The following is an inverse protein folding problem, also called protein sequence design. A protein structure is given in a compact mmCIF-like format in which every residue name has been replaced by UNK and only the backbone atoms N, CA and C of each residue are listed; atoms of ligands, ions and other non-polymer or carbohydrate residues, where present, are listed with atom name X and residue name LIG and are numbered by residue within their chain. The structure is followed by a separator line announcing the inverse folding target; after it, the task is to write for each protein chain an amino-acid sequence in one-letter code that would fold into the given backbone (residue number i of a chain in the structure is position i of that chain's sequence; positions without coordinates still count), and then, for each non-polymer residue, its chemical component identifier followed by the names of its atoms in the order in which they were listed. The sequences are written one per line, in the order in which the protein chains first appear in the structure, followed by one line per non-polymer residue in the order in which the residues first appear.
data_IF_841089646425
#
_entry.id   IF_841089646425
#
_cell.length_a   1.000
_cell.length_b   1.000
_cell.length_c   1.000
_cell.angle_alpha   90.00
_cell.angle_beta   90.00
_cell.angle_gamma   90.00
#
_symmetry.space_group_name_H-M   'P 1'
#
loop_
_entity.id
_entity.type
_entity.pdbx_description
1 polymer ?
#
# COMPACT_ATOMS: atom_id res chain seq x y z
N UNK A 1 22.18 -4.34 6.36
CA UNK A 1 20.96 -3.30 7.36
C UNK A 1 19.51 -3.29 6.69
N UNK A 2 19.56 -2.84 5.17
CA UNK A 2 18.53 -2.69 4.48
C UNK A 2 17.48 -4.09 4.44
N UNK A 3 17.83 -5.13 4.31
CA UNK A 3 17.00 -6.07 4.85
C UNK A 3 16.30 -6.22 5.61
N UNK A 4 17.65 -5.91 6.91
CA UNK A 4 16.91 -6.31 8.47
C UNK A 4 15.63 -5.09 8.36
N UNK A 5 15.89 -3.81 7.89
CA UNK A 5 14.62 -2.85 7.56
C UNK A 5 13.70 -2.96 6.97
N UNK A 6 13.73 -3.52 5.67
CA UNK A 6 12.41 -4.40 4.96
C UNK A 6 11.69 -5.44 6.03
N UNK A 7 12.69 -6.10 6.46
CA UNK A 7 11.89 -7.52 6.65
C UNK A 7 11.04 -6.93 8.72
N UNK A 8 11.80 -5.56 9.13
CA UNK A 8 11.26 -5.17 10.02
C UNK A 8 9.78 -4.48 9.98
N UNK A 9 10.17 -3.78 8.56
CA UNK A 9 8.67 -2.89 8.03
C UNK A 9 7.36 -4.14 7.73
N UNK A 10 7.96 -4.84 7.60
CA UNK A 10 6.72 -5.73 6.39
C UNK A 10 6.11 -6.58 8.12
N UNK A 11 7.12 -7.02 9.24
CA UNK A 11 6.64 -7.49 10.61
C UNK A 11 5.49 -6.44 11.22
N UNK A 12 5.61 -4.77 10.79
CA UNK A 12 5.15 -3.92 11.48
C UNK A 12 3.87 -3.74 10.78
N UNK A 13 3.43 -3.99 9.45
CA UNK A 13 2.63 -4.28 8.45
C UNK A 13 2.16 -5.23 8.46
N UNK A 14 2.20 -6.43 9.88
CA UNK A 14 1.59 -7.76 9.62
C UNK A 14 0.23 -7.27 10.55
N UNK A 15 -0.80 -7.84 10.34
CA UNK A 15 -2.26 -7.91 10.73
C UNK A 15 -2.24 -8.46 12.30
N UNK A 16 -1.15 -9.29 12.82
CA UNK A 16 -0.74 -9.72 14.05
C UNK A 16 0.20 -8.77 14.97
N UNK A 17 0.74 -8.02 14.68
CA UNK A 17 2.03 -7.06 15.20
C UNK A 17 1.22 -6.26 16.18
N UNK A 18 0.38 -5.45 16.28
CA UNK A 18 -0.54 -4.70 17.11
C UNK A 18 -1.21 -5.67 18.19
N UNK A 19 -1.91 -6.43 17.64
CA UNK A 19 -2.98 -7.57 18.79
C UNK A 19 -1.92 -8.04 19.95
N UNK A 20 -1.25 -8.67 19.01
CA UNK A 20 0.34 -9.58 20.10
C UNK A 20 0.82 -8.38 20.89
N UNK A 21 1.15 -7.21 20.96
CA UNK A 21 1.59 -6.04 21.64
C UNK A 21 0.67 -5.91 22.93
N UNK A 22 -0.79 -5.68 21.93
CA UNK A 22 -1.58 -5.44 23.60
C UNK A 22 -2.13 -6.55 24.38
N UNK A 23 -1.94 -7.69 23.93
CA UNK A 23 -2.37 -8.90 24.44
C UNK A 23 -0.70 -9.17 25.47
N UNK A 24 0.06 -8.99 24.84
CA UNK A 24 1.62 -8.59 25.76
C UNK A 24 1.44 -7.44 27.18
N UNK A 25 1.15 -6.54 26.87
CA UNK A 25 0.66 -5.54 27.58
C UNK A 25 -0.02 -5.97 28.55
N UNK A 26 -1.01 -6.36 28.34
CA UNK A 26 -2.57 -7.08 29.26
C UNK A 26 -1.88 -7.23 29.99
N UNK A 27 -0.89 -8.86 29.97
CA UNK A 27 -0.28 -9.67 30.80
C UNK A 27 0.60 -8.95 31.63
N UNK A 28 1.33 -7.58 31.31
CA UNK A 28 2.06 -7.25 32.19
C UNK A 28 1.34 -6.36 33.18
N UNK A 29 0.31 -5.42 32.45
CA UNK A 29 -0.34 -4.61 33.52
C UNK A 29 -1.05 -6.20 34.18
N UNK A 30 -1.81 -6.80 33.88
CA UNK A 30 -2.18 -7.88 35.20
C UNK A 30 -1.00 -8.41 36.32
N UNK A 31 0.08 -8.52 35.88
CA UNK A 31 1.75 -8.97 36.81
C UNK A 31 1.77 -7.58 37.88
N UNK A 32 1.59 -6.39 37.37
CA UNK A 32 2.26 -5.17 37.74
C UNK A 32 0.80 -4.84 38.67
N UNK A 33 -0.43 -4.65 38.28
CA UNK A 33 -1.97 -4.45 38.93
C UNK A 33 -1.97 -5.77 40.04
N UNK A 34 -1.49 -6.57 40.21
CA UNK A 34 -1.95 -7.72 41.25
C UNK A 34 -0.46 -7.84 42.24
N UNK A 35 0.56 -7.55 41.68
CA UNK A 35 1.93 -6.94 42.84
C UNK A 35 1.49 -5.52 43.57
N UNK A 36 0.74 -4.55 42.77
CA UNK A 36 -0.04 -3.51 43.75
C UNK A 36 -0.51 -3.64 45.22
N UNK A 37 -1.84 -4.38 44.07
CA UNK A 37 -2.52 -5.11 45.08
C UNK A 37 -2.41 -6.03 46.31
N UNK A 38 -0.65 -6.74 46.19
CA UNK A 38 -0.27 -7.38 47.03
C UNK A 38 0.51 -6.10 48.00
N UNK A 39 0.99 -5.06 47.62
CA UNK A 39 1.80 -4.26 48.20
C UNK A 39 0.96 -2.84 49.23
N UNK A 40 -0.61 -2.74 49.21
CA UNK A 40 -1.31 -1.77 49.12
C UNK A 40 -2.33 -2.11 50.41
N UNK A 41 -2.47 -2.26 51.42
CA UNK A 41 -3.98 -2.95 52.07
C UNK A 41 -4.97 -1.50 51.97
N UNK A 42 -5.45 -1.08 50.88
CA UNK A 42 -6.85 -0.41 50.50
C UNK A 42 -7.42 -0.67 51.61
N UNK A 43 -7.40 0.33 52.73
CA UNK A 43 -8.79 0.57 53.87
C UNK A 43 -9.20 1.85 53.32
N UNK A 44 -10.23 2.01 52.20
CA UNK A 44 -11.32 3.04 51.53
C UNK A 44 -12.26 3.23 52.33
N UNK A 45 -12.08 4.46 53.53
CA UNK A 45 -13.31 5.19 53.65
C UNK A 45 -13.63 6.35 53.24
N UNK A 46 -15.00 6.22 52.52
CA UNK A 46 -15.46 7.77 52.26
C UNK A 46 -16.00 7.58 50.88
N UNK A 47 -16.58 8.40 49.85
CA UNK A 47 -17.74 8.80 48.56
C UNK A 47 -17.12 7.58 48.23
N UNK A 48 -15.78 7.15 47.25
CA UNK A 48 -15.47 5.96 46.99
C UNK A 48 -15.32 5.27 46.82
N UNK A 49 -15.55 4.46 48.17
CA UNK A 49 -15.75 3.30 48.79
C UNK A 49 -16.70 1.82 47.88
N UNK A 50 -18.22 2.92 47.11
CA UNK A 50 -18.43 2.04 46.14
C UNK A 50 -18.04 1.10 44.85
N UNK A 51 -16.80 2.56 44.23
CA UNK A 51 -15.98 1.78 43.86
C UNK A 51 -15.52 0.35 43.76
N UNK A 52 -14.74 0.10 44.65
CA UNK A 52 -14.10 -1.00 44.96
C UNK A 52 -14.79 -2.38 45.74
N UNK A 53 -14.56 -3.26 45.27
CA UNK A 53 -15.45 -4.60 45.30
C UNK A 53 -15.05 -4.79 46.67
N UNK A 54 -15.77 -5.44 47.37
CA UNK A 54 -15.53 -5.49 48.81
C UNK A 54 -15.96 -7.52 49.27
N UNK A 55 -15.91 -7.91 48.19
CA UNK A 55 -16.27 -9.53 48.40
C UNK A 55 -15.36 -10.05 47.30
N UNK A 56 -14.72 -11.49 47.55
CA UNK A 56 -14.35 -12.20 46.58
C UNK A 56 -15.23 -12.61 45.44
N UNK A 57 -16.47 -13.15 45.70
CA UNK A 57 -17.68 -13.80 45.14
C UNK A 57 -18.22 -12.46 44.21
N UNK A 58 -18.47 -11.11 44.34
CA UNK A 58 -18.16 -9.85 44.30
C UNK A 58 -17.18 -9.97 42.98
N UNK A 59 -15.93 -9.82 42.80
CA UNK A 59 -14.77 -9.70 42.42
C UNK A 59 -14.50 -11.05 41.07
N UNK A 60 -15.08 -11.88 41.79
CA UNK A 60 -15.19 -13.17 40.58
C UNK A 60 -16.28 -12.83 39.57
N UNK A 61 -17.34 -12.77 39.95
CA UNK A 61 -18.74 -12.05 39.07
C UNK A 61 -18.35 -10.91 38.18
N UNK A 62 -18.07 -10.11 38.49
CA UNK A 62 -17.57 -8.95 37.43
C UNK A 62 -16.90 -9.35 36.73
N UNK A 63 -15.40 -10.18 37.00
CA UNK A 63 -14.59 -10.32 36.32
C UNK A 63 -15.01 -11.57 35.08
N UNK A 64 -15.66 -12.57 35.52
CA UNK A 64 -16.33 -13.11 34.45
C UNK A 64 -17.03 -12.84 33.66
N UNK A 65 -18.11 -11.88 34.75
CA UNK A 65 -19.05 -11.10 32.95
C UNK A 65 -18.44 -10.52 32.12
N UNK A 66 -17.39 -9.81 32.64
CA UNK A 66 -16.70 -8.60 31.85
C UNK A 66 -15.92 -9.92 30.62
N UNK A 67 -14.96 -10.63 31.01
CA UNK A 67 -14.27 -12.11 30.80
C UNK A 67 -15.05 -12.46 29.74
N UNK A 68 -16.29 -13.26 29.73
CA UNK A 68 -17.64 -13.49 28.54
C UNK A 68 -17.58 -12.31 27.48
N UNK A 69 -18.30 -11.01 28.23
CA UNK A 69 -18.67 -10.34 27.38
C UNK A 69 -17.62 -10.05 26.21
N UNK A 70 -16.19 -8.82 27.02
CA UNK A 70 -14.76 -9.40 26.13
C UNK A 70 -15.28 -10.01 24.89
N UNK A 71 -14.86 -11.64 25.37
CA UNK A 71 -14.35 -12.47 24.19
C UNK A 71 -15.55 -12.60 23.37
N UNK A 72 -16.63 -12.35 23.76
CA UNK A 72 -17.94 -13.09 22.38
C UNK A 72 -18.05 -11.47 21.65
N UNK A 73 -17.75 -10.43 22.34
CA UNK A 73 -17.56 -9.30 21.14
C UNK A 73 -16.63 -9.17 20.43
N UNK A 74 -15.09 -9.68 21.12
CA UNK A 74 -14.17 -9.36 20.06
C UNK A 74 -14.59 -10.66 18.78
N UNK A 75 -15.18 -12.05 19.10
CA UNK A 75 -15.77 -12.56 18.29
C UNK A 75 -16.56 -11.99 16.94
N UNK A 76 -17.63 -10.85 17.53
CA UNK A 76 -18.40 -10.01 16.72
C UNK A 76 -17.84 -9.14 15.49
N UNK A 77 -16.78 -8.62 16.52
CA UNK A 77 -15.86 -7.34 15.50
C UNK A 77 -15.13 -8.25 14.98
N UNK A 78 -14.56 -9.46 14.77
CA UNK A 78 -13.94 -9.92 13.75
C UNK A 78 -14.66 -10.35 12.47
N UNK A 79 -15.72 -10.97 13.24
CA UNK A 79 -16.50 -11.43 12.19
C UNK A 79 -17.30 -10.23 11.23
N UNK A 80 -17.86 -9.09 11.77
CA UNK A 80 -18.25 -7.54 11.03
C UNK A 80 -16.47 -7.46 10.20
N UNK A 81 -15.60 -7.59 10.64
CA UNK A 81 -14.14 -7.37 9.71
C UNK A 81 -14.19 -8.22 8.74
N UNK A 82 -14.40 -9.40 8.83
CA UNK A 82 -14.67 -10.10 7.56
C UNK A 82 -15.48 -10.07 6.61
N UNK A 83 -16.83 -9.68 7.09
CA UNK A 83 -17.98 -9.13 6.28
C UNK A 83 -17.47 -8.31 5.39
N UNK A 84 -16.72 -7.07 6.12
CA UNK A 84 -16.31 -5.75 5.49
C UNK A 84 -15.15 -6.09 4.13
N UNK A 85 -14.27 -6.76 4.66
CA UNK A 85 -13.32 -7.24 3.77
C UNK A 85 -13.88 -8.39 2.72
N UNK A 86 -14.59 -8.59 2.84
CA UNK A 86 -15.41 -9.68 1.85
C UNK A 86 -16.11 -8.78 0.55
N UNK A 87 -17.05 -7.60 1.31
CA UNK A 87 -17.23 -6.39 0.16
C UNK A 87 -16.68 -5.66 -0.47
N UNK A 88 -15.46 -5.31 0.21
CA UNK A 88 -14.44 -4.50 -0.03
C UNK A 88 -13.32 -5.22 -1.32
N UNK A 89 -13.53 -6.61 -1.18
CA UNK A 89 -13.16 -7.36 -2.10
C UNK A 89 -13.89 -7.29 -3.33
N UNK A 90 -15.54 -7.92 -3.09
CA UNK A 90 -16.25 -7.64 -4.45
C UNK A 90 -16.56 -6.31 -5.42
N UNK A 91 -16.83 -5.37 -4.30
CA UNK A 91 -16.72 -4.15 -5.09
C UNK A 91 -15.57 -2.88 -5.48
N UNK A 92 -14.10 -3.33 -5.40
CA UNK A 92 -13.16 -2.79 -5.63
C UNK A 92 -11.69 -3.71 -5.46
N UNK A 93 -11.67 -5.00 -5.66
CA UNK A 93 -11.13 -6.01 -6.10
C UNK A 93 -9.90 -6.52 -4.59
N UNK A 94 -9.49 -7.62 -4.83
CA UNK A 94 -8.74 -8.68 -4.42
C UNK A 94 -7.08 -8.08 -3.57
N UNK A 95 -7.03 -6.90 -4.68
CA UNK A 95 -5.35 -6.62 -4.02
C UNK A 95 -5.83 -5.13 -3.32
N UNK A 96 -7.06 -4.78 -3.12
CA UNK A 96 -6.96 -3.50 -2.18
C UNK A 96 -7.62 -4.34 -0.81
N UNK A 97 -7.83 -5.41 -0.41
CA UNK A 97 -8.13 -6.26 0.79
C UNK A 97 -6.65 -5.69 1.76
N UNK A 98 -5.42 -6.00 0.92
CA UNK A 98 -4.39 -5.66 1.90
C UNK A 98 -4.49 -4.31 2.43
N UNK A 99 -4.90 -3.55 2.28
CA UNK A 99 -5.19 -1.67 2.85
C UNK A 99 -6.07 -1.92 3.74
N UNK A 100 -7.52 -2.80 3.70
CA UNK A 100 -8.26 -2.96 4.59
C UNK A 100 -7.89 -3.80 5.90
N UNK A 101 -6.85 -4.46 5.41
CA UNK A 101 -6.30 -5.62 7.18
C UNK A 101 -5.14 -4.79 7.65
N UNK A 102 -4.71 -3.73 6.97
CA UNK A 102 -3.61 -2.98 7.85
C UNK A 102 -4.37 -1.94 8.32
N UNK A 103 -5.79 -1.53 8.65
CA UNK A 103 -5.94 -0.45 9.06
C UNK A 103 -5.77 -1.09 10.97
N UNK A 104 -5.04 0.23 11.44
CA UNK A 104 -4.44 0.13 13.04
C UNK A 104 -5.77 -0.26 13.64
N UNK A 105 -7.28 0.73 13.31
CA UNK A 105 -8.41 0.73 14.34
C UNK A 105 -8.90 -0.61 14.29
N UNK A 106 -8.77 -1.26 13.32
CA UNK A 106 -9.62 -2.74 13.62
C UNK A 106 -8.53 -3.60 13.83
N UNK A 107 -7.05 -3.51 14.20
CA UNK A 107 -6.24 -4.13 15.19
C UNK A 107 -6.05 -4.22 16.14
N UNK A 108 -6.29 -2.77 16.18
CA UNK A 108 -6.11 -2.21 18.24
C UNK A 108 -7.71 -2.22 18.93
N UNK A 109 -8.62 -2.58 17.90
CA UNK A 109 -9.87 -3.11 18.56
C UNK A 109 -10.45 -4.50 19.11
N UNK A 110 -9.56 -5.11 18.27
CA UNK A 110 -9.75 -6.71 18.35
C UNK A 110 -8.61 -6.80 19.26
N UNK A 111 -7.20 -6.38 19.07
CA UNK A 111 -6.63 -6.63 20.05
C UNK A 111 -6.81 -5.84 21.58
N UNK A 112 -7.50 -5.23 21.62
CA UNK A 112 -7.95 -4.40 23.01
C UNK A 112 -9.33 -5.35 23.81
N UNK A 113 -10.31 -6.04 23.02
CA UNK A 113 -11.05 -6.57 23.40
C UNK A 113 -9.96 -8.50 23.95
N UNK A 114 -9.09 -8.70 22.88
CA UNK A 114 -9.07 -10.16 23.43
C UNK A 114 -7.99 -9.63 24.92
N UNK A 115 -7.10 -8.94 25.01
CA UNK A 115 -6.52 -8.34 25.69
C UNK A 115 -7.08 -8.26 27.12
N UNK A 116 -8.32 -7.29 27.81
CA UNK A 116 -9.04 -7.45 28.59
C UNK A 116 -9.50 -9.10 28.48
N UNK A 117 -9.97 -9.39 27.93
CA UNK A 117 -10.17 -10.71 27.84
C UNK A 117 -9.58 -11.63 29.14
N UNK A 118 -8.02 -11.27 28.33
CA UNK A 118 -7.46 -11.89 29.35
C UNK A 118 -6.55 -11.57 30.67
N UNK A 119 -6.40 -10.51 30.63
CA UNK A 119 -6.29 -9.47 31.84
C UNK A 119 -7.48 -10.07 32.72
N UNK A 120 -8.86 -9.75 32.47
CA UNK A 120 -9.57 -10.52 33.48
C UNK A 120 -9.03 -11.88 34.18
N UNK A 121 -9.13 -12.84 32.83
CA UNK A 121 -8.74 -14.52 33.55
C UNK A 121 -7.32 -14.40 34.55
N UNK A 122 -6.80 -13.36 34.03
CA UNK A 122 -5.35 -13.52 35.12
C UNK A 122 -5.65 -13.47 36.38
N UNK A 123 -6.52 -12.15 36.33
CA UNK A 123 -6.87 -11.98 37.68
C UNK A 123 -7.99 -12.68 38.55
N UNK A 124 -8.62 -12.96 37.62
CA UNK A 124 -9.39 -14.20 38.23
C UNK A 124 -8.96 -14.83 38.90
N UNK A 125 -7.78 -15.42 38.24
CA UNK A 125 -7.05 -16.77 38.84
C UNK A 125 -6.49 -16.18 40.38
N UNK A 126 -6.43 -15.40 40.34
CA UNK A 126 -5.36 -14.81 41.68
C UNK A 126 -6.43 -14.66 42.83
N UNK A 127 -7.47 -14.82 42.73
CA UNK A 127 -8.63 -14.74 43.87
C UNK A 127 -8.90 -15.82 44.32
N UNK A 128 -8.07 -15.78 45.58
CA UNK A 128 -8.16 -16.92 46.72
C UNK A 128 -9.31 -16.38 48.13
N UNK A 129 -9.93 -17.55 48.42
CA UNK A 129 -10.99 -17.24 49.67
C UNK A 129 -10.92 -18.23 50.47
N UNK A 130 -9.86 -18.83 50.72
CA UNK A 130 -9.83 -20.16 52.08
C UNK A 130 -9.93 -19.73 53.39
N UNK A 131 -10.07 -20.67 54.24
CA UNK A 131 -10.78 -19.92 55.85
C UNK A 131 -9.65 -19.53 56.63
N UNK A 132 -8.38 -19.61 55.60
CA UNK A 132 -7.10 -18.95 56.52
C UNK A 132 -6.78 -17.15 56.44
N UNK A 133 -7.09 -17.40 54.48
CA UNK A 133 -6.48 -16.33 54.04
C UNK A 133 -7.74 -15.72 52.83
N UNK A 134 -8.12 -14.52 52.84
CA UNK A 134 -9.06 -13.75 51.59
C UNK A 134 -8.14 -12.83 51.14
N UNK A 135 -7.39 -12.83 49.60
CA UNK A 135 -6.60 -12.04 48.78
C UNK A 135 -8.31 -11.63 47.62
N UNK A 136 -8.18 -10.49 48.19
CA UNK A 136 -9.20 -9.79 46.80
C UNK A 136 -8.59 -8.52 45.95
N UNK A 137 -7.87 -8.70 44.78
CA UNK A 137 -7.13 -7.79 43.94
C UNK A 137 -8.10 -6.52 43.63
N UNK A 138 -8.47 -5.69 44.19
CA UNK A 138 -9.56 -4.20 44.18
C UNK A 138 -9.36 -3.41 43.31
N UNK A 139 -8.14 -2.98 43.17
CA UNK A 139 -7.41 -2.25 42.14
C UNK A 139 -7.39 -2.87 40.40
N UNK A 140 -7.02 -4.09 40.50
CA UNK A 140 -7.16 -5.09 39.32
C UNK A 140 -8.08 -4.93 38.82
N UNK A 141 -9.39 -5.05 39.82
CA UNK A 141 -11.20 -5.31 39.34
C UNK A 141 -11.13 -3.59 38.89
N UNK A 142 -11.04 -2.58 39.69
CA UNK A 142 -11.69 -1.48 39.11
C UNK A 142 -10.66 -1.01 37.81
N UNK A 143 -9.81 -1.42 37.93
CA UNK A 143 -8.55 -1.37 36.06
C UNK A 143 -9.47 -2.05 34.99
N UNK A 144 -9.76 -3.27 35.28
CA UNK A 144 -11.01 -4.25 34.54
C UNK A 144 -12.06 -3.39 33.90
N UNK A 145 -12.96 -2.99 34.89
CA UNK A 145 -13.91 -2.25 34.74
C UNK A 145 -13.51 -0.12 33.62
N UNK A 146 -12.32 0.23 34.06
CA UNK A 146 -11.30 0.98 33.36
C UNK A 146 -11.68 0.56 31.90
N UNK A 147 -11.24 -0.50 31.69
CA UNK A 147 -10.39 -0.80 30.40
C UNK A 147 -12.04 -1.36 29.47
N UNK A 148 -12.96 -2.12 30.31
CA UNK A 148 -14.25 -2.55 29.92
C UNK A 148 -15.08 -1.51 29.44
N UNK A 149 -15.08 0.06 30.26
CA UNK A 149 -15.67 1.31 29.62
C UNK A 149 -14.65 1.72 28.30
N UNK A 150 -13.36 1.91 28.17
CA UNK A 150 -12.83 2.25 27.38
C UNK A 150 -13.14 1.31 25.65
N UNK A 151 -13.21 -0.23 25.96
CA UNK A 151 -13.85 -0.61 25.28
C UNK A 151 -14.88 -0.43 24.53
N UNK A 152 -16.16 -0.34 25.17
CA UNK A 152 -16.99 0.14 24.44
C UNK A 152 -16.94 1.25 23.65
N UNK A 153 -16.17 2.21 24.12
CA UNK A 153 -16.32 3.82 23.13
C UNK A 153 -15.00 3.40 21.79
N UNK A 154 -14.54 2.50 22.14
CA UNK A 154 -13.66 1.66 21.38
C UNK A 154 -14.35 0.42 20.13
N UNK A 155 -15.52 0.21 20.37
CA UNK A 155 -16.31 -0.29 20.08
C UNK A 155 -17.32 0.66 18.79
N UNK A 156 -17.75 1.82 19.55
CA UNK A 156 -18.70 2.44 18.86
C UNK A 156 -17.60 3.25 17.42
N UNK A 157 -16.07 3.78 18.19
CA UNK A 157 -15.04 4.33 17.08
C UNK A 157 -15.42 2.96 15.84
N UNK A 158 -14.81 2.16 16.43
CA UNK A 158 -14.99 0.59 15.22
C UNK A 158 -16.33 0.88 13.93
N UNK A 159 -17.44 0.74 14.82
CA UNK A 159 -18.72 0.40 14.30
C UNK A 159 -18.79 1.55 12.72
N UNK A 160 -18.46 3.01 13.45
CA UNK A 160 -18.19 4.43 12.56
C UNK A 160 -17.38 4.03 11.87
N UNK A 161 -15.89 3.85 12.16
CA UNK A 161 -15.06 3.45 11.38
C UNK A 161 -15.28 2.26 10.05
N UNK A 162 -15.86 1.09 10.25
CA UNK A 162 -15.90 -0.07 9.10
C UNK A 162 -17.29 0.69 8.46
N UNK A 163 -18.16 1.39 9.24
CA UNK A 163 -19.65 1.70 8.18
C UNK A 163 -19.02 3.36 7.20
N UNK A 164 -17.57 3.63 7.26
CA UNK A 164 -17.02 4.79 6.74
C UNK A 164 -16.44 3.97 5.63
N UNK A 165 -15.57 3.32 5.96
CA UNK A 165 -14.02 2.56 5.22
C UNK A 165 -14.85 1.38 3.80
N UNK A 166 -16.14 1.37 4.06
CA UNK A 166 -16.87 0.71 2.67
C UNK A 166 -17.05 2.05 1.31
N UNK A 167 -17.32 2.75 1.91
CA UNK A 167 -17.94 3.97 0.82
C UNK A 167 -16.66 4.29 -0.47
N UNK A 168 -17.55 4.25 -1.59
CA UNK A 168 -16.65 3.78 -2.85
C UNK A 168 -15.36 5.54 -3.04
N UNK A 169 -16.52 6.56 -1.93
CA UNK A 169 -15.39 7.75 -2.34
C UNK A 169 -14.15 7.88 -1.37
N UNK A 170 -14.38 7.17 0.09
CA UNK A 170 -13.26 7.12 1.03
C UNK A 170 -12.09 6.04 0.33
N UNK A 171 -12.34 4.88 -0.55
CA UNK A 171 -11.51 3.96 -0.68
C UNK A 171 -11.01 4.78 -1.96
N UNK A 172 -11.37 5.34 -2.84
CA UNK A 172 -11.21 6.48 -4.17
C UNK A 172 -9.70 7.16 -3.07
N UNK A 173 -10.69 8.07 -2.88
CA UNK A 173 -9.51 9.12 -1.69
C UNK A 173 -8.16 8.71 -1.16
N UNK A 174 -8.56 7.61 -0.11
CA UNK A 174 -6.81 7.11 0.34
C UNK A 174 -6.29 6.27 -0.48
N UNK A 175 -6.66 6.03 -1.80
CA UNK A 175 -6.14 5.03 -2.63
C UNK A 175 -4.94 6.59 -3.65
N UNK A 176 -5.80 7.73 -3.63
CA UNK A 176 -5.27 8.68 -3.99
C UNK A 176 -4.64 9.48 -3.45
N UNK A 177 -4.11 9.52 -2.47
CA UNK A 177 -3.67 9.85 -1.10
C UNK A 177 -2.20 9.34 -1.47
N UNK A 178 -2.40 7.79 -1.49
CA UNK A 178 -1.09 6.93 -1.48
C UNK A 178 -0.55 6.97 -3.41
N UNK A 179 -1.27 7.22 -3.90
CA UNK A 179 -0.70 7.10 -5.44
C UNK A 179 0.18 8.80 -5.64
N UNK A 180 -0.56 9.88 -4.83
CA UNK A 180 -0.12 10.87 -5.07
C UNK A 180 1.25 11.08 -4.34
N UNK A 181 1.55 10.22 -2.68
CA UNK A 181 2.46 10.44 -2.42
C UNK A 181 3.41 9.27 -3.04
N UNK A 182 3.34 8.16 -3.55
CA UNK A 182 4.34 7.38 -3.87
C UNK A 182 4.70 8.33 -5.01
N UNK A 183 4.04 8.70 -6.16
CA UNK A 183 4.63 9.29 -6.98
C UNK A 183 5.03 10.32 -7.10
N UNK A 184 5.13 11.67 -5.64
CA UNK A 184 6.11 12.24 -5.53
C UNK A 184 7.34 11.87 -4.85
N UNK A 185 7.28 10.50 -4.30
CA UNK A 185 8.43 9.86 -3.56
C UNK A 185 9.17 9.37 -4.66
N UNK A 186 8.93 8.91 -6.11
CA UNK A 186 9.86 8.55 -7.16
C UNK A 186 10.34 9.53 -8.02
N UNK A 187 9.15 10.68 -8.11
CA UNK A 187 9.16 11.60 -8.84
C UNK A 187 9.34 13.16 -8.27
N UNK A 188 10.50 13.50 -7.36
CA UNK A 188 10.57 14.51 -7.14
C UNK A 188 10.37 15.62 -7.87
N UNK A 189 10.23 17.24 -7.34
CA UNK A 189 9.91 18.65 -8.25
C UNK A 189 11.40 18.41 -8.84
N UNK A 190 12.36 18.63 -8.03
CA UNK A 190 13.49 18.90 -7.67
C UNK A 190 14.74 17.66 -7.79
N UNK A 191 14.71 17.25 -9.02
CA UNK A 191 16.03 16.47 -8.48
C UNK A 191 17.05 17.21 -9.03
N UNK A 192 18.26 16.49 -7.76
CA UNK A 192 19.92 17.21 -7.91
C UNK A 192 20.29 17.31 -9.98
N UNK A 193 21.18 17.49 -9.59
CA UNK A 193 22.10 18.44 -10.84
C UNK A 193 21.90 16.71 -11.87
N UNK A 194 21.17 16.52 -12.75
CA UNK A 194 21.40 15.62 -14.06
C UNK A 194 22.39 15.88 -14.95
N UNK A 195 23.33 15.68 -15.20
CA UNK A 195 23.76 15.82 -16.54
C UNK A 195 22.44 15.57 -17.89
N UNK A 196 22.71 16.82 -18.53
CA UNK A 196 21.99 16.94 -19.39
C UNK A 196 22.99 16.24 -20.46
N UNK A 197 22.01 14.48 -21.22
CA UNK A 197 22.99 13.91 -22.15
C UNK A 197 21.86 13.98 -23.36
N UNK A 198 22.32 15.39 -24.08
CA UNK A 198 21.90 15.32 -25.16
C UNK A 198 21.17 14.64 -26.20
N UNK A 199 21.64 13.42 -25.77
CA UNK A 199 22.12 12.40 -26.88
C UNK A 199 21.74 11.20 -26.48
N UNK A 200 21.15 9.98 -26.49
CA UNK A 200 21.27 8.59 -26.25
C UNK A 200 22.66 7.93 -26.31
N UNK A 201 23.16 7.81 -25.28
CA UNK A 201 24.79 6.95 -25.51
C UNK A 201 24.42 5.68 -26.44
N UNK A 202 25.30 6.07 -27.37
CA UNK A 202 25.64 4.55 -27.79
C UNK A 202 26.81 3.52 -27.20
N UNK A 203 25.79 2.36 -27.12
CA UNK A 203 26.60 1.54 -26.05
C UNK A 203 27.92 1.46 -26.58
N UNK A 204 29.07 1.58 -26.11
CA UNK A 204 30.47 1.46 -27.02
C UNK A 204 30.56 0.12 -26.84
N UNK A 205 29.98 -0.59 -27.50
CA UNK A 205 30.12 -2.27 -27.33
C UNK A 205 30.84 -2.84 -28.24
N UNK A 206 31.94 -1.92 -28.90
CA UNK A 206 33.28 -2.03 -29.54
C UNK A 206 34.79 -1.83 -28.61
N UNK A 207 34.16 -1.53 -27.64
CA UNK A 207 35.55 -1.31 -26.55
C UNK A 207 34.89 -2.37 -25.45
N UNK A 208 33.93 -2.78 -25.59
CA UNK A 208 33.66 -4.44 -24.29
C UNK A 208 33.96 -5.87 -25.10
N UNK A 209 35.13 -6.44 -24.40
CA UNK A 209 35.15 -7.71 -25.08
C UNK A 209 34.26 -8.77 -25.11
N UNK A 210 33.47 -9.10 -23.78
CA UNK A 210 32.85 -9.96 -22.91
C UNK A 210 31.81 -9.23 -22.47
N UNK A 211 30.13 -10.01 -23.00
CA UNK A 211 29.11 -10.08 -22.65
C UNK A 211 28.55 -11.23 -21.60
N UNK A 212 28.14 -10.57 -20.56
CA UNK A 212 27.26 -11.90 -19.23
C UNK A 212 25.70 -11.44 -20.03
N UNK A 213 25.10 -12.53 -19.46
CA UNK A 213 24.00 -12.77 -18.91
C UNK A 213 23.19 -12.45 -17.95
N UNK A 214 22.59 -11.50 -17.14
CA UNK A 214 22.28 -11.77 -16.03
C UNK A 214 21.08 -13.00 -16.05
N UNK A 215 21.20 -13.69 -15.60
CA UNK A 215 19.34 -14.87 -15.65
C UNK A 215 18.87 -14.60 -14.49
N UNK A 216 18.10 -14.31 -14.25
CA UNK A 216 16.76 -14.61 -12.74
C UNK A 216 16.68 -15.91 -11.93
N UNK A 217 17.41 -15.85 -11.06
CA UNK A 217 17.21 -16.88 -9.86
C UNK A 217 16.01 -17.45 -9.48
N UNK A 218 14.66 -16.78 -9.76
CA UNK A 218 13.49 -17.52 -9.08
C UNK A 218 12.22 -16.71 -9.82
N UNK A 219 11.23 -17.15 -10.09
CA UNK A 219 9.89 -16.89 -10.57
C UNK A 219 9.05 -16.05 -9.88
N UNK A 220 8.85 -14.82 -9.89
CA UNK A 220 7.97 -13.87 -9.09
C UNK A 220 8.15 -12.61 -9.28
N UNK A 221 7.10 -10.92 -8.57
CA UNK A 221 7.31 -10.06 -8.93
C UNK A 221 8.49 -9.35 -8.40
N UNK A 222 9.46 -8.84 -9.33
CA UNK A 222 10.46 -7.90 -8.72
C UNK A 222 10.01 -6.67 -8.15
N UNK A 223 10.30 -6.45 -7.05
CA UNK A 223 9.74 -5.55 -5.53
C UNK A 223 10.49 -4.45 -5.30
N UNK A 224 12.25 -5.41 -5.72
CA UNK A 224 13.24 -4.15 -5.25
C UNK A 224 14.41 -4.57 -6.55
N UNK A 225 15.59 -3.00 -6.84
CA UNK A 225 16.53 -3.25 -6.97
C UNK A 225 17.54 -2.77 -6.24
N UNK A 226 18.56 -3.24 -5.61
CA UNK A 226 19.05 -2.06 -5.03
C UNK A 226 20.27 -1.58 -5.93
N UNK A 227 20.08 -0.51 -6.72
CA UNK A 227 20.94 -0.14 -7.86
C UNK A 227 22.08 0.86 -7.57
N UNK A 228 22.29 1.24 -6.16
CA UNK A 228 23.62 1.58 -5.48
C UNK A 228 24.57 0.01 -5.55
N UNK A 229 24.01 -0.62 -5.30
CA UNK A 229 24.49 -2.08 -4.98
C UNK A 229 25.16 -2.27 -6.29
N UNK A 230 24.24 -2.46 -7.37
CA UNK A 230 24.88 -2.65 -9.00
C UNK A 230 25.77 -1.81 -9.34
N UNK A 231 25.30 -0.33 -9.21
CA UNK A 231 26.42 0.65 -9.61
C UNK A 231 27.50 0.72 -8.70
N UNK A 232 27.89 0.60 -8.05
CA UNK A 232 29.30 0.47 -7.19
C UNK A 232 29.77 -0.53 -7.63
N UNK A 233 29.65 -2.11 -7.79
CA UNK A 233 29.59 -3.10 -8.27
C UNK A 233 30.42 -2.74 -10.15
N UNK A 234 29.92 -2.05 -10.56
CA UNK A 234 29.95 -1.86 -12.28
C UNK A 234 30.98 -0.49 -12.10
N UNK A 235 30.96 0.61 -11.12
CA UNK A 235 32.17 1.50 -11.27
C UNK A 235 33.54 0.38 -10.80
N UNK A 236 33.74 -0.18 -9.65
CA UNK A 236 34.73 -0.70 -9.11
C UNK A 236 35.15 -1.66 -10.00
N UNK A 237 34.47 -1.93 -10.83
CA UNK A 237 35.05 -3.40 -11.99
C UNK A 237 35.25 -2.52 -13.55
N UNK A 238 35.14 -1.22 -13.65
CA UNK A 238 34.63 -0.57 -14.76
C UNK A 238 33.94 -1.37 -16.06
N UNK A 239 32.59 -2.06 -15.46
CA UNK A 239 31.69 -2.70 -16.33
C UNK A 239 30.29 -1.23 -16.78
N UNK A 240 29.84 -2.02 -17.69
CA UNK A 240 28.38 -1.10 -17.98
C UNK A 240 27.34 -2.56 -17.28
N UNK A 241 26.30 -2.01 -17.09
CA UNK A 241 25.14 -2.86 -16.67
C UNK A 241 23.91 -2.12 -17.24
N UNK A 242 22.99 -3.42 -18.05
CA UNK A 242 21.79 -2.57 -18.45
C UNK A 242 20.96 -3.45 -18.29
N UNK A 243 19.90 -2.73 -17.19
CA UNK A 243 19.24 -3.48 -17.13
C UNK A 243 17.76 -3.90 -17.87
N UNK A 244 17.58 -5.21 -18.23
CA UNK A 244 16.21 -5.16 -19.01
C UNK A 244 14.86 -5.65 -18.31
N UNK A 245 14.44 -5.46 -17.26
CA UNK A 245 13.58 -5.31 -16.04
C UNK A 245 13.80 -4.53 -15.26
N UNK A 246 12.45 -3.80 -14.59
CA UNK A 246 12.34 -2.75 -13.48
C UNK A 246 11.45 -3.14 -12.30
N UNK A 247 11.22 -2.99 -11.49
CA UNK A 247 10.04 -3.53 -10.00
C UNK A 247 8.75 -3.39 -10.92
N UNK A 248 7.93 -4.19 -10.08
CA UNK A 248 6.77 -4.45 -11.14
C UNK A 248 6.60 -5.63 -11.78
N UNK A 249 7.75 -5.93 -12.83
CA UNK A 249 7.79 -7.34 -14.15
C UNK A 249 7.99 -8.47 -13.11
N UNK A 250 6.90 -9.47 -13.81
CA UNK A 250 7.18 -10.54 -13.27
C UNK A 250 8.53 -11.67 -14.17
N UNK A 251 9.21 -11.44 -12.74
CA UNK A 251 10.19 -12.41 -13.73
C UNK A 251 9.54 -14.15 -13.80
N UNK A 252 10.59 -15.01 -14.80
CA UNK A 252 10.89 -16.10 -14.81
C UNK A 252 11.98 -16.35 -14.50
N UNK A 253 12.12 -17.59 -13.74
CA UNK A 253 13.33 -18.53 -13.27
C UNK A 253 14.37 -18.50 -15.21
N UNK A 254 15.68 -18.30 -14.80
CA UNK A 254 16.44 -18.39 -15.98
C UNK A 254 16.34 -17.37 -17.01
N UNK A 255 15.35 -16.72 -17.06
CA UNK A 255 15.11 -15.35 -18.03
C UNK A 255 16.33 -13.85 -17.67
N UNK A 256 16.73 -13.40 -18.97
CA UNK A 256 17.47 -12.74 -18.83
C UNK A 256 17.05 -11.48 -17.84
N UNK A 257 17.51 -11.01 -16.82
CA UNK A 257 17.11 -9.76 -16.24
C UNK A 257 18.35 -8.76 -16.37
N UNK A 258 19.50 -8.77 -16.62
CA UNK A 258 20.56 -7.79 -16.83
C UNK A 258 21.61 -7.76 -18.03
N UNK A 259 22.51 -7.46 -18.72
CA UNK A 259 23.72 -8.10 -19.55
C UNK A 259 24.46 -7.03 -19.39
N UNK A 260 25.81 -7.62 -18.43
CA UNK A 260 26.86 -7.12 -18.09
C UNK A 260 27.82 -7.15 -19.07
N UNK A 261 28.59 -5.70 -19.65
CA UNK A 261 29.64 -5.80 -20.68
C UNK A 261 31.15 -5.50 -19.71
N UNK A 262 31.74 -5.82 -20.38
CA UNK A 262 33.09 -6.09 -19.49
C UNK A 262 34.24 -6.11 -20.66
N UNK A 263 35.39 -5.29 -20.11
CA UNK A 263 36.61 -5.35 -21.18
C UNK A 263 37.52 -6.66 -20.69
N UNK A 264 37.59 -6.80 -19.72
CA UNK A 264 38.20 -8.03 -19.46
C UNK A 264 37.08 -9.03 -18.72
N UNK A 265 37.36 -10.61 -18.75
CA UNK A 265 37.18 -11.55 -18.52
C UNK A 265 36.81 -11.35 -16.70
N UNK A 266 35.31 -12.00 -16.59
CA UNK A 266 34.53 -11.92 -15.04
C UNK A 266 34.62 -13.38 -14.66
N UNK A 267 34.98 -13.53 -13.36
CA UNK A 267 34.33 -14.81 -12.80
C UNK A 267 32.78 -14.65 -12.47
N UNK A 268 32.59 -15.73 -12.87
CA UNK A 268 31.03 -16.30 -12.45
C UNK A 268 30.59 -16.22 -11.03
N UNK A 269 31.35 -15.99 -9.91
CA UNK A 269 31.97 -15.90 -8.77
C UNK A 269 31.14 -14.10 -8.39
N UNK A 270 31.73 -13.76 -9.16
CA UNK A 270 31.61 -12.24 -9.60
C UNK A 270 30.23 -11.35 -9.74
N UNK A 271 29.26 -12.60 -10.60
CA UNK A 271 27.98 -12.51 -11.23
C UNK A 271 27.17 -12.84 -9.80
N UNK A 272 27.18 -13.20 -9.05
CA UNK A 272 26.64 -14.12 -7.72
C UNK A 272 25.96 -12.25 -7.36
N UNK A 273 26.79 -11.36 -7.22
CA UNK A 273 26.07 -10.29 -7.21
C UNK A 273 25.11 -9.57 -6.80
N UNK A 274 24.61 -9.71 -8.33
CA UNK A 274 23.59 -9.66 -8.66
C UNK A 274 22.28 -10.09 -8.33
N UNK A 275 22.54 -11.72 -7.97
CA UNK A 275 21.32 -12.53 -7.65
C UNK A 275 21.10 -12.36 -6.09
N UNK A 276 22.03 -11.26 -5.47
CA UNK A 276 20.99 -10.49 -4.03
C UNK A 276 20.69 -8.92 -4.43
N UNK A 277 20.95 -8.42 -5.22
CA UNK A 277 20.95 -7.14 -5.81
C UNK A 277 19.11 -6.85 -6.37
N UNK A 278 18.62 -8.35 -6.71
CA UNK A 278 17.29 -8.22 -7.33
C UNK A 278 16.33 -9.22 -6.18
N UNK A 279 15.05 -8.29 -5.36
CA UNK A 279 14.25 -8.78 -4.61
C UNK A 279 13.05 -9.15 -5.14
N UNK A 280 12.82 -10.70 -5.53
CA UNK A 280 11.78 -11.24 -5.74
C UNK A 280 10.75 -11.47 -4.52
N UNK A 281 9.29 -11.33 -5.29
CA UNK A 281 8.08 -11.76 -4.34
C UNK A 281 6.90 -12.30 -4.83
N UNK A 282 5.93 -12.93 -4.30
CA UNK A 282 4.19 -13.36 -4.54
C UNK A 282 3.63 -11.82 -5.45
N UNK A 283 3.74 -10.75 -4.91
CA UNK A 283 3.12 -9.80 -5.44
C UNK A 283 3.15 -8.36 -5.33
N UNK A 284 3.04 -7.79 -6.64
CA UNK A 284 4.15 -6.45 -6.45
C UNK A 284 3.69 -5.47 -5.28
N UNK A 285 4.46 -4.77 -5.18
CA UNK A 285 4.66 -3.50 -3.69
C UNK A 285 5.25 -2.43 -4.24
N UNK A 286 4.78 -1.33 -3.59
CA UNK A 286 4.73 0.39 -4.01
C UNK A 286 6.45 1.05 -4.16
N UNK A 287 7.14 0.24 -3.53
CA UNK A 287 8.05 0.98 -2.89
C UNK A 287 8.73 1.50 -4.20
N UNK A 288 9.21 0.54 -5.49
CA UNK A 288 9.95 0.89 -5.88
C UNK A 288 9.03 1.49 -7.75
N UNK A 289 7.84 0.48 -7.49
CA UNK A 289 6.92 0.31 -8.51
C UNK A 289 5.88 1.22 -8.68
N UNK A 290 6.10 2.60 -9.88
CA UNK A 290 5.38 3.39 -10.02
C UNK A 290 4.15 3.58 -10.82
N UNK A 291 4.38 2.35 -11.73
CA UNK A 291 2.28 1.88 -11.86
C UNK A 291 1.61 1.10 -10.75
N UNK A 292 2.35 0.87 -9.80
CA UNK A 292 1.40 -0.01 -8.87
C UNK A 292 -0.09 0.77 -8.11
N UNK A 293 0.08 1.92 -7.88
CA UNK A 293 -0.83 2.47 -7.32
C UNK A 293 -1.78 2.99 -8.62
N UNK A 294 -1.27 3.91 -10.07
CA UNK A 294 -2.03 3.85 -10.77
C UNK A 294 -3.12 2.42 -10.74
N UNK A 295 -2.47 1.45 -11.19
CA UNK A 295 -2.72 0.08 -11.32
C UNK A 295 -4.42 -0.30 -10.14
N UNK A 296 -3.82 -0.17 -9.25
CA UNK A 296 -5.00 -0.06 -7.99
C UNK A 296 -6.26 0.91 -8.42
N UNK A 297 -5.94 2.30 -8.91
CA UNK A 297 -7.10 3.03 -9.07
C UNK A 297 -7.57 2.46 -10.53
N UNK A 298 -6.81 2.17 -11.61
CA UNK A 298 -7.59 1.74 -12.69
C UNK A 298 -8.44 0.43 -12.48
N UNK A 299 -7.82 -0.82 -11.78
CA UNK A 299 -9.10 -1.60 -11.27
C UNK A 299 -10.05 -1.37 -10.45
N UNK A 300 -9.93 -0.79 -10.07
CA UNK A 300 -11.50 0.26 -8.88
C UNK A 300 -12.43 0.44 -10.46
N UNK A 301 -11.55 1.49 -11.22
CA UNK A 301 -12.80 2.21 -12.13
C UNK A 301 -13.13 0.92 -13.19
N UNK A 302 -11.86 -0.02 -13.84
CA UNK A 302 -12.80 -0.96 -14.77
C UNK A 302 -13.21 -1.89 -14.12
N UNK A 303 -13.58 -1.82 -12.53
CA UNK A 303 -14.49 -2.98 -12.08
C UNK A 303 -15.82 -2.34 -11.56
N UNK A 304 -15.88 -0.84 -11.43
CA UNK A 304 -16.86 -0.29 -11.10
C UNK A 304 -17.62 0.29 -12.37
N UNK A 305 -17.29 -0.14 -13.96
CA UNK A 305 -17.94 -0.37 -15.03
C UNK A 305 -18.02 -1.58 -15.46
N UNK A 306 -18.13 -2.50 -14.46
CA UNK A 306 -18.14 -4.17 -14.85
C UNK A 306 -19.86 -4.37 -14.86
N UNK A 307 -20.45 -4.86 -15.97
CA UNK A 307 -21.93 -5.18 -16.15
C UNK A 307 -22.55 -5.35 -14.48
N UNK A 308 -21.75 -6.37 -13.51
CA UNK A 308 -22.69 -6.59 -12.26
C UNK A 308 -22.13 -5.35 -10.94
N UNK A 309 -21.29 -4.39 -11.04
CA UNK A 309 -21.29 -3.06 -10.83
C UNK A 309 -22.05 -1.93 -10.96
N UNK A 310 -21.59 -1.73 -12.43
CA UNK A 310 -22.30 -0.61 -13.63
C UNK A 310 -22.25 1.15 -12.48
N UNK A 311 -21.29 1.16 -11.87
CA UNK A 311 -20.94 2.57 -11.27
C UNK A 311 -20.26 3.00 -11.86
N UNK A 312 -20.56 4.44 -12.80
CA UNK A 312 -19.65 4.93 -13.68
C UNK A 312 -19.19 6.55 -12.60
N UNK A 313 -20.02 6.63 -12.09
CA UNK A 313 -19.44 7.88 -10.94
C UNK A 313 -17.94 7.81 -10.24
N UNK A 314 -17.99 6.47 -9.20
CA UNK A 314 -16.82 5.52 -9.18
C UNK A 314 -16.11 5.59 -10.08
N UNK A 315 -16.42 5.30 -11.48
CA UNK A 315 -15.30 5.69 -12.45
C UNK A 315 -14.49 6.95 -12.92
N UNK A 316 -15.39 7.59 -13.48
CA UNK A 316 -15.14 9.20 -13.17
C UNK A 316 -14.04 9.85 -11.76
N UNK A 317 -14.66 9.54 -10.65
CA UNK A 317 -13.81 9.65 -9.42
C UNK A 317 -12.42 8.82 -9.43
N UNK A 318 -11.95 7.61 -10.18
CA UNK A 318 -11.00 7.37 -10.45
C UNK A 318 -10.04 8.05 -11.70
N UNK A 319 -10.78 8.63 -12.54
CA UNK A 319 -10.19 9.32 -13.56
C UNK A 319 -9.34 10.66 -13.07
N UNK A 320 -10.64 11.44 -12.13
CA UNK A 320 -10.20 12.66 -11.80
C UNK A 320 -8.57 12.84 -11.01
N UNK A 321 -8.95 11.73 -10.36
CA UNK A 321 -7.86 11.42 -9.47
C UNK A 321 -6.05 11.01 -10.54
N UNK A 322 -6.43 10.03 -10.78
CA UNK A 322 -5.36 10.00 -12.49
C UNK A 322 -4.85 10.97 -13.25
N UNK A 323 -5.90 12.13 -13.68
CA UNK A 323 -5.87 13.25 -14.31
C UNK A 323 -5.05 14.13 -13.29
N UNK A 324 -5.30 14.31 -12.20
CA UNK A 324 -4.49 15.09 -11.25
C UNK A 324 -3.13 14.41 -10.62
N UNK A 325 -2.49 13.56 -11.01
CA UNK A 325 -1.40 12.62 -11.32
C UNK A 325 -0.66 12.74 -12.49
N UNK A 326 -1.47 13.08 -13.43
CA UNK A 326 -0.95 13.02 -14.99
C UNK A 326 -0.46 14.55 -14.92
N UNK A 327 -0.97 15.01 -14.81
CA UNK A 327 -0.75 16.73 -14.18
C UNK A 327 0.10 17.06 -13.81
N UNK A 328 0.55 16.34 -12.57
CA UNK A 328 1.64 16.47 -11.95
C UNK A 328 2.89 15.77 -12.69
N UNK A 329 2.91 14.56 -12.81
CA UNK A 329 3.97 14.17 -13.71
C UNK A 329 4.03 14.30 -15.07
N UNK A 330 3.23 15.58 -15.21
CA UNK A 330 3.74 15.99 -16.86
C UNK A 330 4.86 17.75 -16.86
N UNK A 331 4.86 17.37 -15.20
CA UNK A 331 5.59 18.72 -14.74
C UNK A 331 7.07 18.44 -13.99
N UNK A 332 7.19 17.69 -13.61
CA UNK A 332 8.54 16.65 -12.92
C UNK A 332 9.11 16.38 -14.42
N UNK A 333 10.53 15.99 -13.43
CA UNK A 333 11.91 15.20 -14.72
C UNK A 333 11.74 13.86 -14.25
N UNK A 334 11.11 13.13 -15.02
CA UNK A 334 11.54 11.64 -15.83
C UNK A 334 12.79 11.50 -14.99
N UNK A 335 13.35 10.42 -14.17
CA UNK A 335 14.99 9.79 -14.14
C UNK A 335 15.76 9.52 -15.21
N UNK A 336 16.59 9.94 -15.57
CA UNK A 336 17.47 9.57 -16.52
C UNK A 336 17.58 8.08 -16.90
N UNK A 337 17.28 7.23 -17.55
CA UNK A 337 17.92 5.54 -17.33
C UNK A 337 19.50 5.48 -17.55
N UNK A 338 20.12 6.41 -17.71
CA UNK A 338 21.71 6.55 -17.61
C UNK A 338 22.20 6.90 -16.15
N UNK A 339 23.26 6.16 -16.02
CA UNK A 339 23.68 6.57 -14.61
C UNK A 339 25.58 6.57 -14.83
N UNK A 340 26.00 7.69 -14.86
CA UNK A 340 27.68 7.98 -14.67
C UNK A 340 27.97 8.01 -13.31
N UNK A 341 29.47 7.53 -13.27
CA UNK A 341 30.43 7.84 -12.11
C UNK A 341 30.64 9.51 -12.31
N UNK A 342 31.21 9.94 -11.28
CA UNK A 342 32.17 11.13 -11.18
C UNK A 342 33.10 11.23 -12.28
N UNK A 343 33.84 10.58 -13.07
CA UNK A 343 34.29 11.39 -14.23
C UNK A 343 33.67 10.64 -15.49
N UNK A 344 32.20 10.89 -15.31
CA UNK A 344 31.11 10.56 -16.60
C UNK A 344 31.54 9.66 -17.34
N UNK A 345 31.63 8.45 -16.77
CA UNK A 345 31.78 7.31 -17.50
C UNK A 345 30.45 6.52 -17.36
N UNK A 346 29.98 6.02 -18.28
CA UNK A 346 28.64 5.27 -17.93
C UNK A 346 28.87 4.07 -17.65
N UNK A 347 27.58 3.54 -16.27
CA UNK A 347 27.87 2.13 -15.73
C UNK A 347 27.03 1.46 -15.15
N UNK A 348 25.61 2.24 -15.32
CA UNK A 348 24.24 1.82 -15.59
C UNK A 348 23.58 2.06 -16.53
N UNK A 349 22.94 1.29 -17.17
CA UNK A 349 21.56 1.66 -17.66
C UNK A 349 20.26 0.84 -17.06
N UNK A 350 19.43 1.55 -16.43
CA UNK A 350 18.62 1.33 -16.20
C UNK A 350 16.83 1.10 -16.89
N UNK A 351 15.87 0.29 -16.60
CA UNK A 351 14.41 0.27 -17.67
C UNK A 351 13.84 1.27 -16.39
N UNK A 352 13.58 2.38 -17.12
CA UNK A 352 12.44 3.25 -16.34
C UNK A 352 11.69 3.96 -17.38
N UNK A 353 10.59 3.88 -16.51
CA UNK A 353 9.41 4.49 -17.41
C UNK A 353 9.04 5.73 -17.75
N UNK A 354 8.43 6.29 -18.68
CA UNK A 354 8.09 7.98 -19.31
C UNK A 354 6.79 8.11 -18.84
N UNK A 355 6.52 9.59 -19.18
CA UNK A 355 5.05 9.70 -19.44
C UNK A 355 3.97 9.40 -20.06
N UNK A 356 4.65 8.88 -21.64
CA UNK A 356 3.60 8.04 -22.15
C UNK A 356 3.29 6.74 -21.60
N UNK A 357 4.31 6.16 -20.93
CA UNK A 357 4.18 4.78 -20.23
C UNK A 357 3.22 4.58 -19.33
N UNK A 358 2.89 6.09 -18.27
CA UNK A 358 2.19 6.49 -17.65
C UNK A 358 0.97 6.67 -18.38
N UNK A 359 0.74 7.14 -19.26
CA UNK A 359 -0.49 7.66 -19.75
C UNK A 359 -0.94 6.30 -19.74
N UNK A 360 -0.39 5.45 -20.46
CA UNK A 360 -1.01 4.11 -20.94
C UNK A 360 -1.18 3.34 -20.16
N UNK A 361 -0.77 3.62 -18.96
CA UNK A 361 -1.29 2.80 -17.48
C UNK A 361 -2.36 3.16 -17.11
N UNK A 362 -2.73 4.24 -16.63
CA UNK A 362 -3.93 4.84 -16.26
C UNK A 362 -4.75 4.82 -17.29
N UNK A 363 -4.92 5.00 -18.20
CA UNK A 363 -5.96 5.27 -19.25
C UNK A 363 -6.25 4.21 -20.58
N UNK A 364 -5.41 3.52 -20.52
CA UNK A 364 -5.62 2.16 -21.80
C UNK A 364 -6.80 1.61 -21.41
N UNK A 365 -6.45 1.03 -19.85
CA UNK A 365 -7.83 0.04 -19.74
C UNK A 365 -9.08 0.52 -19.35
N UNK A 366 -9.04 1.23 -18.56
CA UNK A 366 -10.32 2.37 -18.20
C UNK A 366 -11.12 2.52 -19.79
N UNK A 367 -10.77 3.77 -20.65
CA UNK A 367 -11.17 3.79 -22.14
C UNK A 367 -11.80 2.44 -22.56
N UNK A 368 -11.35 1.15 -22.83
CA UNK A 368 -11.89 0.12 -22.54
C UNK A 368 -13.18 -0.77 -22.35
N UNK A 369 -12.88 -0.29 -20.87
CA UNK A 369 -13.82 -1.20 -19.89
C UNK A 369 -14.86 0.19 -20.35
N UNK A 370 -14.83 1.58 -20.70
CA UNK A 370 -15.69 2.55 -20.73
C UNK A 370 -17.04 2.85 -21.81
N UNK A 371 -16.46 1.65 -23.20
CA UNK A 371 -16.82 1.44 -24.13
C UNK A 371 -18.82 1.78 -24.44
N UNK A 372 -19.06 1.38 -23.12
CA UNK A 372 -20.75 1.05 -23.16
C UNK A 372 -21.20 2.44 -21.94
N UNK A 373 -20.71 3.23 -21.68
CA UNK A 373 -20.69 4.68 -20.89
C UNK A 373 -20.07 5.62 -21.49
N UNK A 374 -21.01 6.28 -22.61
CA UNK A 374 -21.00 7.68 -22.63
C UNK A 374 -20.36 9.05 -21.81
N UNK A 375 -20.89 8.83 -20.98
CA UNK A 375 -20.23 9.81 -19.64
C UNK A 375 -18.86 9.89 -19.20
N UNK A 376 -18.84 8.42 -19.32
CA UNK A 376 -17.06 8.07 -18.67
C UNK A 376 -16.50 8.42 -19.85
N UNK A 377 -16.83 7.89 -21.23
CA UNK A 377 -15.48 8.64 -22.09
C UNK A 377 -15.38 10.01 -22.43
N UNK A 378 -16.62 10.86 -22.32
CA UNK A 378 -16.53 12.17 -22.29
C UNK A 378 -15.68 12.60 -21.28
N UNK A 379 -15.49 12.28 -19.83
CA UNK A 379 -14.94 12.30 -18.79
C UNK A 379 -13.21 12.28 -19.31
N UNK A 380 -13.02 11.00 -19.49
CA UNK A 380 -11.89 10.60 -20.42
C UNK A 380 -11.22 11.81 -21.06
N UNK A 381 -12.06 12.20 -21.78
CA UNK A 381 -11.81 13.12 -23.17
C UNK A 381 -11.48 14.85 -22.36
N UNK A 382 -12.38 14.70 -21.72
CA UNK A 382 -12.09 15.98 -20.86
C UNK A 382 -10.34 16.08 -20.10
N UNK A 383 -10.53 14.80 -19.25
CA UNK A 383 -9.30 14.80 -18.41
C UNK A 383 -7.94 14.59 -19.29
N UNK A 384 -7.74 14.16 -20.82
CA UNK A 384 -6.71 14.65 -21.96
C UNK A 384 -6.69 16.04 -22.22
N UNK A 385 -7.79 16.40 -22.04
CA UNK A 385 -7.90 18.11 -22.56
C UNK A 385 -7.04 18.75 -21.37
N UNK A 386 -7.31 18.43 -19.68
CA UNK A 386 -6.76 19.39 -18.67
C UNK A 386 -5.17 18.97 -18.75
N UNK A 387 -4.55 17.58 -19.24
CA UNK A 387 -3.40 17.48 -19.03
C UNK A 387 -2.81 17.91 -20.10
N UNK A 388 -3.49 18.10 -21.29
CA UNK A 388 -2.94 18.88 -22.61
C UNK A 388 -2.52 20.18 -22.08
N UNK A 389 -3.37 21.22 -22.18
CA UNK A 389 -3.34 22.56 -21.47
C UNK A 389 -2.22 22.50 -20.17
N UNK A 390 -2.40 21.58 -19.36
CA UNK A 390 -1.11 21.55 -18.31
C UNK A 390 0.20 21.09 -18.52
N UNK A 391 0.57 20.62 -19.53
CA UNK A 391 1.62 20.22 -20.31
C UNK A 391 2.53 21.17 -21.33
N UNK A 392 3.95 21.71 -21.01
CA UNK A 392 4.49 22.18 -21.21
C UNK A 392 5.32 22.06 -22.89
N UNK A 393 5.72 20.53 -22.92
CA UNK A 393 6.71 19.52 -23.17
C UNK A 393 5.65 18.99 -24.66
N UNK A 394 5.97 18.90 -25.82
CA UNK A 394 5.28 19.14 -26.92
C UNK A 394 5.35 17.18 -27.48
N UNK A 395 6.05 16.58 -26.99
CA UNK A 395 6.54 15.14 -27.03
C UNK A 395 5.31 14.76 -25.77
N UNK A 396 4.62 15.20 -24.69
CA UNK A 396 3.98 14.78 -23.96
C UNK A 396 2.42 15.24 -24.83
N UNK A 397 2.06 16.64 -24.90
CA UNK A 397 1.34 16.34 -25.80
C UNK A 397 1.08 15.89 -26.71
N UNK A 398 2.02 15.49 -27.79
CA UNK A 398 1.92 13.86 -28.50
C UNK A 398 1.01 12.74 -28.08
N UNK A 399 1.27 12.42 -26.95
CA UNK A 399 1.19 11.24 -26.50
C UNK A 399 -0.31 11.44 -25.85
N UNK A 400 -0.89 12.05 -25.72
CA UNK A 400 -1.99 12.71 -24.76
C UNK A 400 -2.77 12.85 -25.99
N UNK A 401 -2.55 13.38 -27.36
CA UNK A 401 -3.38 13.84 -28.22
C UNK A 401 -3.66 11.77 -29.18
N UNK A 402 -2.89 11.65 -29.12
CA UNK A 402 -2.72 10.30 -29.41
C UNK A 402 -3.94 9.12 -28.52
N UNK A 403 -3.27 9.24 -27.39
CA UNK A 403 -5.36 8.76 -26.66
C UNK A 403 -6.34 9.43 -27.22
N UNK A 404 -6.35 10.68 -27.25
CA UNK A 404 -7.97 11.15 -27.57
C UNK A 404 -8.10 10.60 -28.71
N UNK A 405 -7.35 10.71 -29.63
CA UNK A 405 -7.66 10.05 -31.19
C UNK A 405 -8.45 8.59 -30.98
N UNK A 406 -7.61 7.90 -30.28
CA UNK A 406 -7.57 6.65 -29.39
C UNK A 406 -9.67 6.51 -28.83
N UNK A 407 -9.91 7.56 -28.24
CA UNK A 407 -10.63 7.91 -27.84
C UNK A 407 -12.36 8.11 -28.68
N UNK A 408 -11.71 9.34 -29.66
CA UNK A 408 -12.92 9.60 -30.39
C UNK A 408 -12.68 7.78 -31.77
N UNK A 409 -11.81 7.34 -31.90
CA UNK A 409 -12.05 6.08 -32.80
C UNK A 409 -13.00 5.28 -31.94
N UNK A 410 -12.88 4.62 -30.73
CA UNK A 410 -14.23 4.65 -30.20
C UNK A 410 -15.20 4.57 -29.84
N UNK A 411 -15.61 5.91 -29.61
CA UNK A 411 -16.82 6.61 -29.07
C UNK A 411 -17.68 6.48 -31.04
N UNK A 412 -16.69 6.42 -31.91
CA UNK A 412 -17.56 6.65 -33.16
C UNK A 412 -17.92 5.03 -33.67
N UNK A 413 -17.64 3.85 -32.91
CA UNK A 413 -17.63 2.57 -33.13
C UNK A 413 -18.87 2.32 -32.16
N UNK A 414 -19.01 3.21 -31.60
CA UNK A 414 -19.76 2.58 -30.15
C UNK A 414 -20.93 3.29 -29.57
N UNK A 415 -20.71 4.55 -29.80
CA UNK A 415 -22.16 5.34 -29.24
C UNK A 415 -22.98 5.44 -30.08
N UNK A 416 -24.48 5.63 -29.61
CA UNK A 416 -25.60 5.15 -30.03
C UNK A 416 -26.11 6.90 -30.67
N UNK A 417 -26.15 7.61 -29.61
CA UNK A 417 -26.42 8.95 -29.17
C UNK A 417 -26.06 9.20 -29.75
N UNK A 418 -26.21 10.52 -31.26
CA UNK A 418 -25.68 11.29 -31.85
C UNK A 418 -25.37 12.52 -31.23
N UNK A 419 -26.01 13.21 -30.39
CA UNK A 419 -25.58 14.39 -29.55
C UNK A 419 -24.70 13.72 -28.36
N UNK A 420 -24.03 12.76 -27.93
CA UNK A 420 -23.29 12.13 -27.06
C UNK A 420 -21.92 12.23 -28.02
N UNK A 421 -22.12 11.80 -29.09
CA UNK A 421 -20.88 12.12 -30.26
C UNK A 421 -20.47 13.63 -30.71
N UNK A 422 -21.29 13.98 -30.79
CA UNK A 422 -21.33 15.62 -31.39
C UNK A 422 -20.70 16.19 -29.76
N UNK A 423 -20.95 16.13 -28.45
CA UNK A 423 -20.48 16.70 -27.41
C UNK A 423 -18.73 16.01 -27.17
N UNK A 424 -18.69 14.92 -27.56
CA UNK A 424 -17.35 14.03 -27.50
C UNK A 424 -16.69 15.16 -28.42
N UNK A 425 -16.99 15.21 -29.67
CA UNK A 425 -16.39 15.73 -30.61
C UNK A 425 -16.11 17.07 -30.43
N UNK A 426 -16.45 17.85 -29.56
CA UNK A 426 -16.65 19.17 -29.23
C UNK A 426 -15.48 19.50 -28.26
N UNK A 427 -15.47 18.70 -27.10
CA UNK A 427 -14.69 18.64 -26.09
C UNK A 427 -12.95 17.97 -26.86
N UNK A 428 -13.13 17.34 -27.96
CA UNK A 428 -12.05 17.31 -28.80
C UNK A 428 -11.14 17.88 -29.33
N UNK A 429 -11.57 19.22 -29.87
CA UNK A 429 -11.24 19.89 -30.69
C UNK A 429 -9.67 20.82 -30.36
N UNK A 430 -9.08 20.66 -29.09
CA UNK A 430 -7.79 20.31 -28.52
C UNK A 430 -6.69 19.41 -29.56
N UNK A 431 -6.88 18.95 -29.87
CA UNK A 431 -6.44 17.68 -30.99
C UNK A 431 -5.98 18.42 -32.23
N UNK A 432 -6.32 19.10 -32.41
CA UNK A 432 -6.44 19.66 -34.44
C UNK A 432 -6.02 21.55 -33.88
#
# INVERSE_FOLDING_TARGET
MKKLLFFWSEIKTSFWFIPSLLILSAVIAAWVMIFIDHQIDIEIEGIFSFMFTSSADSARSVLSIISGAMIGVAGTVFSITLVALTLASSNFGSRLIRNFMYEKINQIVLGAYISSFIYCLIVLNVIKETDTTVFIPSLSVLFAIILTIINIFLLVIFIHHIAVSIQSDKVVSDIAESLSHNVKVLFPEEMGEDFEVEKEPTLPTEYYNFTYNVKSNKSGYLQYIDDNKIFDFANKNNLIVKLDCRPGDYLVQGVNIARVFSKDELEDSSLNIFKSAFITGKSRTPQQDAEFAIHQMVEIAARALSPGVNDPYTAIACIDNLTTTMCYLSKVKFPSPYRYNDNKELRLIASVLDFEGMLNAAFNQIRQFAKDSPSVVIRLMESLKVVYYYTDKDEYKMAVKMHAEMILRLAEKTFIEKNDLIDLKQRSEFIY
#
